data_IF_335777370884
#
_entry.id   IF_335777370884
#
_cell.length_a   1.000
_cell.length_b   1.000
_cell.length_c   1.000
_cell.angle_alpha   90.00
_cell.angle_beta   90.00
_cell.angle_gamma   90.00
#
_symmetry.space_group_name_H-M   'P 1'
#
loop_
_entity.id
_entity.type
_entity.pdbx_description
1 polymer ?
#
# COMPACT_ATOMS: atom_id res chain seq x y z
N UNK A 1 18.00 6.86 -18.03
CA UNK A 1 18.22 7.77 -16.99
C UNK A 1 18.90 7.00 -15.79
N UNK A 2 19.89 7.31 -15.29
CA UNK A 2 20.66 6.82 -14.59
C UNK A 2 20.22 6.99 -13.30
N UNK A 3 19.48 6.11 -12.20
CA UNK A 3 18.51 6.29 -10.91
C UNK A 3 19.37 5.76 -9.69
N UNK A 4 19.64 6.56 -8.59
CA UNK A 4 20.27 5.77 -7.86
C UNK A 4 19.41 5.35 -6.23
N UNK A 5 19.29 4.39 -5.75
CA UNK A 5 18.64 4.47 -4.27
C UNK A 5 19.06 4.01 -3.58
N UNK A 6 18.78 4.40 -2.12
CA UNK A 6 19.58 3.55 -0.99
C UNK A 6 18.96 2.46 -1.20
N UNK A 7 19.08 1.66 0.02
CA UNK A 7 18.49 -0.03 0.69
C UNK A 7 17.87 0.24 1.54
N UNK A 8 18.60 0.72 3.13
CA UNK A 8 17.87 0.37 4.19
C UNK A 8 16.67 1.25 4.51
N UNK A 9 15.72 1.21 5.04
CA UNK A 9 14.43 1.98 5.00
C UNK A 9 14.18 2.76 3.52
N UNK A 10 14.48 2.73 2.52
CA UNK A 10 14.54 3.29 1.24
C UNK A 10 13.72 2.37 0.63
N UNK A 11 14.64 1.45 -0.01
CA UNK A 11 13.79 -0.22 -0.75
C UNK A 11 13.33 -1.14 0.12
N UNK A 12 13.93 -1.41 1.49
CA UNK A 12 14.01 -2.57 2.23
C UNK A 12 13.04 -2.03 3.53
N UNK A 13 11.82 -2.66 4.09
CA UNK A 13 10.98 -2.23 5.09
C UNK A 13 11.00 -2.87 6.21
N UNK A 14 11.67 -2.04 7.38
CA UNK A 14 11.93 -2.92 8.26
C UNK A 14 10.83 -3.23 9.65
N UNK A 15 9.82 -2.27 9.08
CA UNK A 15 9.18 -1.57 9.95
C UNK A 15 8.56 -2.97 11.34
N UNK A 16 7.81 -4.09 10.56
CA UNK A 16 6.96 -5.13 11.23
C UNK A 16 8.60 -5.74 11.90
N UNK A 17 9.94 -6.05 11.21
CA UNK A 17 10.83 -6.83 11.62
C UNK A 17 11.03 -5.87 12.91
N UNK A 18 10.89 -4.85 12.85
CA UNK A 18 11.50 -3.82 14.48
C UNK A 18 11.15 -4.78 15.24
N UNK A 19 9.16 -4.78 15.42
CA UNK A 19 8.11 -4.75 16.22
C UNK A 19 8.23 -6.30 16.62
N UNK A 20 8.36 -7.16 15.59
CA UNK A 20 8.68 -8.34 15.65
C UNK A 20 9.43 -9.09 17.08
N UNK A 21 10.68 -8.18 16.27
CA UNK A 21 11.71 -8.48 17.43
C UNK A 21 11.83 -8.04 18.95
N UNK A 22 11.00 -6.71 18.68
CA UNK A 22 11.06 -6.14 19.87
C UNK A 22 10.20 -7.06 20.92
N UNK A 23 9.57 -7.54 20.03
CA UNK A 23 8.25 -8.56 21.38
C UNK A 23 8.90 -9.77 21.41
N UNK A 24 9.52 -10.54 20.55
CA UNK A 24 10.79 -11.22 20.87
C UNK A 24 11.55 -11.38 22.07
N UNK A 25 12.05 -10.62 21.83
CA UNK A 25 13.46 -10.09 22.80
C UNK A 25 12.31 -9.00 24.22
N UNK A 26 11.27 -9.30 24.58
CA UNK A 26 10.71 -8.45 25.57
C UNK A 26 11.03 -7.13 25.60
N UNK A 27 11.33 -6.53 24.76
CA UNK A 27 10.90 -5.04 25.17
C UNK A 27 10.23 -3.93 24.66
N UNK A 28 8.63 -4.53 24.47
CA UNK A 28 7.75 -4.00 24.23
C UNK A 28 6.27 -5.34 24.94
N UNK A 29 5.51 -5.23 25.05
CA UNK A 29 4.44 -6.28 25.62
C UNK A 29 3.89 -6.92 23.75
N UNK A 30 3.40 -7.92 23.48
CA UNK A 30 2.99 -8.76 22.76
C UNK A 30 1.66 -7.82 21.69
N UNK A 31 0.71 -7.26 22.53
CA UNK A 31 -0.13 -6.61 21.71
C UNK A 31 0.18 -5.12 21.53
N UNK A 32 1.44 -4.81 21.63
CA UNK A 32 1.99 -3.31 21.18
C UNK A 32 1.95 -2.93 19.88
N UNK A 33 1.44 -2.00 19.09
CA UNK A 33 0.95 -1.72 17.91
C UNK A 33 1.95 -0.66 17.28
N UNK A 34 3.25 -0.01 17.95
CA UNK A 34 3.72 0.93 17.36
C UNK A 34 4.93 1.09 15.94
N UNK A 35 5.52 1.57 15.74
CA UNK A 35 6.02 1.99 14.52
C UNK A 35 7.67 1.95 15.13
N UNK A 36 8.36 1.63 13.75
CA UNK A 36 10.26 1.80 14.52
C UNK A 36 10.60 3.23 14.87
N UNK A 37 9.89 4.04 14.66
CA UNK A 37 10.05 5.56 15.36
C UNK A 37 9.75 5.59 16.66
N UNK A 38 8.30 4.66 17.20
CA UNK A 38 7.59 4.55 18.21
C UNK A 38 8.62 3.75 19.68
N UNK A 39 9.01 2.66 18.62
CA UNK A 39 10.11 1.82 19.34
C UNK A 39 11.46 2.53 19.47
N UNK A 40 12.10 3.23 18.49
CA UNK A 40 12.90 3.62 19.13
C UNK A 40 13.07 4.89 20.12
N UNK A 41 11.75 5.75 20.26
CA UNK A 41 11.75 6.47 21.09
C UNK A 41 11.59 6.08 22.65
N UNK A 42 10.64 5.03 22.55
CA UNK A 42 11.03 4.02 23.43
C UNK A 42 12.18 3.37 24.47
N UNK A 43 12.35 2.97 23.63
CA UNK A 43 14.09 2.58 23.65
C UNK A 43 15.25 3.33 24.30
N UNK A 44 14.90 4.60 23.53
CA UNK A 44 16.09 5.68 23.98
C UNK A 44 15.79 6.51 25.45
N UNK A 45 14.59 6.22 25.30
CA UNK A 45 14.18 6.89 27.06
C UNK A 45 14.83 5.97 28.55
N UNK A 46 15.61 4.67 28.12
CA UNK A 46 16.25 3.59 29.23
C UNK A 46 17.32 4.19 29.31
N UNK A 47 18.27 3.96 30.01
CA UNK A 47 19.54 4.47 30.83
C UNK A 47 20.71 3.39 29.70
N UNK A 48 20.33 2.23 29.31
CA UNK A 48 21.35 1.58 28.55
C UNK A 48 20.59 1.58 26.76
N UNK A 49 19.71 2.49 26.63
CA UNK A 49 18.53 2.78 25.39
C UNK A 49 19.74 2.68 24.04
N UNK A 50 20.84 3.04 23.89
CA UNK A 50 21.28 3.06 23.08
C UNK A 50 22.07 1.79 22.71
N UNK A 51 22.71 1.18 23.35
CA UNK A 51 22.95 -0.17 23.13
C UNK A 51 22.32 -1.17 23.19
N UNK A 52 20.60 -0.82 23.41
CA UNK A 52 19.74 -2.13 23.00
C UNK A 52 19.21 -1.34 21.46
N UNK A 53 19.30 -0.64 21.36
CA UNK A 53 19.06 0.00 19.85
C UNK A 53 19.97 -0.71 18.71
N UNK A 54 21.37 0.18 19.12
CA UNK A 54 22.30 -0.62 18.49
C UNK A 54 22.29 -2.43 18.06
N UNK A 55 21.97 -3.18 19.10
CA UNK A 55 21.69 -4.41 19.16
C UNK A 55 20.77 -4.38 18.39
N UNK A 56 19.15 -4.42 18.96
CA UNK A 56 18.31 -4.34 18.00
C UNK A 56 18.40 -4.17 16.39
N UNK A 57 19.29 -3.47 16.07
CA UNK A 57 19.55 -2.90 14.37
C UNK A 57 20.61 -3.97 13.93
N UNK A 58 21.31 -4.98 14.63
CA UNK A 58 22.43 -5.53 14.16
C UNK A 58 21.63 -6.81 14.05
N UNK A 59 20.56 -7.41 14.61
CA UNK A 59 19.57 -8.06 14.73
C UNK A 59 18.83 -8.16 13.54
N UNK A 60 18.55 -7.01 13.32
CA UNK A 60 17.26 -6.37 12.37
C UNK A 60 17.99 -6.52 11.11
N UNK A 61 19.00 -6.07 10.40
CA UNK A 61 19.43 -5.45 9.21
C UNK A 61 20.70 -6.58 9.18
N UNK A 62 20.85 -7.52 9.82
CA UNK A 62 21.77 -8.74 9.77
C UNK A 62 20.51 -10.30 10.01
N UNK A 63 20.44 -10.75 11.16
CA UNK A 63 20.08 -12.51 10.85
C UNK A 63 18.54 -12.27 10.34
N UNK A 64 17.63 -11.41 10.71
CA UNK A 64 16.44 -10.85 10.49
C UNK A 64 16.08 -10.02 9.04
N UNK A 65 17.15 -10.04 8.21
CA UNK A 65 17.21 -9.08 6.73
C UNK A 65 16.24 -9.77 6.18
N UNK A 66 16.18 -11.32 6.23
CA UNK A 66 15.17 -12.09 5.59
C UNK A 66 13.66 -11.77 5.70
N UNK A 67 13.09 -11.16 6.61
CA UNK A 67 11.89 -10.87 7.24
C UNK A 67 11.40 -9.27 6.68
N UNK A 68 12.48 -8.21 6.18
CA UNK A 68 12.04 -7.73 5.61
C UNK A 68 11.08 -7.92 4.20
N UNK A 69 10.33 -7.26 4.10
CA UNK A 69 9.13 -6.47 3.07
C UNK A 69 9.92 -4.97 1.76
N UNK A 70 9.32 -5.41 0.78
CA UNK A 70 9.66 -4.04 0.09
C UNK A 70 8.82 -3.53 0.57
N UNK A 71 8.62 -1.71 0.61
CA UNK A 71 8.45 -0.63 0.64
C UNK A 71 7.06 -0.83 -0.43
N UNK A 72 5.90 -0.31 -0.14
CA UNK A 72 4.37 -0.33 -0.84
C UNK A 72 5.28 0.48 -2.61
N UNK A 73 4.91 0.07 -3.19
CA UNK A 73 5.38 1.29 -4.55
C UNK A 73 6.97 0.87 -5.07
N UNK A 74 7.65 0.21 -4.16
CA UNK A 74 9.13 -0.09 -5.28
C UNK A 74 8.96 -1.14 -6.58
N UNK A 75 8.71 -2.07 -6.17
CA UNK A 75 8.39 -3.13 -7.05
C UNK A 75 7.76 -2.55 -8.40
N UNK A 76 6.80 -2.53 -8.73
CA UNK A 76 6.28 -1.04 -9.18
C UNK A 76 7.32 0.15 -10.13
N UNK A 77 8.30 0.56 -9.49
CA UNK A 77 8.86 1.73 -9.70
C UNK A 77 10.08 1.02 -10.23
N UNK A 78 10.63 -0.12 -9.53
CA UNK A 78 11.39 -1.16 -10.62
C UNK A 78 10.95 -1.39 -11.89
N UNK A 79 9.92 -1.84 -11.94
CA UNK A 79 9.33 -2.39 -13.19
C UNK A 79 9.18 -1.18 -14.45
N UNK A 80 8.84 -0.15 -14.02
CA UNK A 80 8.92 0.86 -14.76
C UNK A 80 9.95 1.69 -15.08
N UNK A 81 11.03 1.56 -14.22
CA UNK A 81 12.46 2.12 -14.48
C UNK A 81 13.01 0.87 -15.96
N UNK A 82 12.71 -0.20 -15.68
CA UNK A 82 13.17 -1.43 -16.57
C UNK A 82 12.63 -1.26 -17.80
N UNK A 83 10.88 -1.05 -17.82
CA UNK A 83 10.47 -0.19 -19.42
C UNK A 83 10.51 0.83 -19.87
N UNK A 84 11.39 1.60 -19.07
CA UNK A 84 11.79 2.96 -19.76
C UNK A 84 12.98 2.96 -20.25
N UNK A 85 13.94 2.04 -20.24
CA UNK A 85 15.13 1.69 -19.92
C UNK A 85 16.14 2.52 -19.40
N UNK A 86 15.22 2.66 -17.93
CA UNK A 86 16.40 3.75 -17.13
C UNK A 86 17.19 2.38 -16.32
N UNK A 87 18.45 3.10 -16.04
CA UNK A 87 19.52 2.26 -15.17
C UNK A 87 19.32 2.25 -13.98
N UNK A 88 18.92 1.31 -12.85
CA UNK A 88 18.57 1.12 -11.50
C UNK A 88 20.31 1.16 -11.04
N UNK A 89 20.51 2.02 -9.90
CA UNK A 89 21.66 1.80 -8.96
C UNK A 89 21.63 1.59 -7.88
N UNK A 90 21.95 0.71 -6.79
CA UNK A 90 21.51 0.57 -5.53
C UNK A 90 22.88 1.29 -4.89
N UNK A 91 22.62 2.72 -3.83
CA UNK A 91 23.89 2.86 -2.97
C UNK A 91 24.00 3.03 -2.05
N UNK A 92 24.48 2.33 -1.13
CA UNK A 92 24.12 2.11 0.37
C UNK A 92 25.27 2.18 1.27
N UNK A 93 25.26 2.87 2.47
CA UNK A 93 26.15 3.07 3.34
C UNK A 93 25.84 1.95 4.16
N UNK A 94 26.47 0.48 4.59
CA UNK A 94 26.42 -0.62 5.32
C UNK A 94 27.66 -1.56 5.68
N UNK A 95 27.64 -1.28 6.96
CA UNK A 95 29.61 -1.93 7.62
C UNK A 95 29.21 -3.35 7.52
N UNK A 96 30.32 -4.03 7.74
CA UNK A 96 30.16 -5.16 7.34
C UNK A 96 29.68 -6.16 7.91
N UNK A 97 29.20 -5.67 9.09
CA UNK A 97 28.82 -6.63 10.85
C UNK A 97 28.18 -5.31 11.36
N UNK A 98 26.87 -6.32 12.15
CA UNK A 98 25.88 -5.42 12.71
C UNK A 98 26.15 -4.78 14.13
N UNK A 99 25.97 -4.05 14.26
CA UNK A 99 26.66 -3.73 16.02
C UNK A 99 25.85 -4.78 16.93
N UNK A 100 27.00 -5.39 17.52
CA UNK A 100 26.84 -6.57 18.94
C UNK A 100 26.05 -7.41 18.15
N UNK A 101 26.31 -7.53 16.90
CA UNK A 101 25.65 -9.19 16.35
C UNK A 101 26.20 -10.15 16.93
N UNK A 102 26.26 -11.37 17.50
CA UNK A 102 26.85 -12.35 17.76
C UNK A 102 27.38 -13.51 17.14
N UNK A 103 25.87 -13.44 16.21
CA UNK A 103 25.77 -14.64 14.61
C UNK A 103 27.33 -13.94 13.81
N UNK A 104 27.99 -13.13 13.52
CA UNK A 104 28.80 -12.05 12.64
C UNK A 104 27.53 -12.57 11.50
N UNK A 105 26.41 -12.47 11.46
CA UNK A 105 26.29 -12.11 9.61
C UNK A 105 27.02 -10.75 9.34
N UNK A 106 26.93 -11.32 7.91
CA UNK A 106 27.82 -10.72 6.84
C UNK A 106 26.60 -9.90 6.01
N UNK A 107 26.32 -8.31 6.89
CA UNK A 107 25.16 -7.58 6.22
C UNK A 107 24.85 -7.55 4.95
N UNK A 108 25.93 -7.35 3.73
CA UNK A 108 26.08 -6.93 2.74
C UNK A 108 25.67 -8.29 2.04
N UNK A 109 26.05 -9.74 2.42
CA UNK A 109 25.98 -10.74 1.39
C UNK A 109 24.26 -10.89 2.07
N UNK A 110 23.72 -10.92 3.67
CA UNK A 110 22.67 -11.06 4.08
C UNK A 110 21.28 -10.58 2.99
N UNK A 111 21.79 -8.99 2.47
CA UNK A 111 21.15 -7.50 1.55
C UNK A 111 20.71 -8.45 -0.04
N UNK A 112 22.16 -8.72 -0.49
CA UNK A 112 22.17 -9.59 -1.58
C UNK A 112 21.45 -10.46 -1.79
N UNK A 113 21.18 -11.29 -0.85
CA UNK A 113 20.39 -12.64 -0.60
C UNK A 113 18.63 -12.50 -0.55
N UNK A 114 19.02 -11.25 0.47
CA UNK A 114 17.25 -10.44 -0.14
C UNK A 114 16.83 -10.01 -1.13
N UNK A 115 17.81 -9.00 -2.09
CA UNK A 115 17.30 -8.58 -3.37
C UNK A 115 17.27 -9.68 -4.07
N UNK A 116 17.80 -11.14 -4.25
CA UNK A 116 17.61 -12.24 -4.86
C UNK A 116 16.72 -12.48 -5.08
N UNK A 117 16.35 -12.87 -3.41
CA UNK A 117 14.93 -13.32 -3.10
C UNK A 117 13.77 -12.39 -3.25
N UNK A 118 13.70 -11.17 -3.58
CA UNK A 118 12.65 -10.30 -4.29
C UNK A 118 12.50 -10.21 -5.50
N UNK A 119 13.59 -11.31 -6.52
CA UNK A 119 14.17 -11.16 -7.88
C UNK A 119 14.36 -10.05 -7.97
N UNK A 120 14.88 -8.79 -7.62
CA UNK A 120 16.02 -7.67 -8.58
C UNK A 120 16.69 -8.16 -9.79
N UNK A 121 17.43 -9.65 -9.18
CA UNK A 121 18.30 -9.85 -10.48
C UNK A 121 17.97 -10.69 -11.73
N UNK A 122 16.33 -10.81 -11.60
CA UNK A 122 15.85 -12.11 -12.49
C UNK A 122 15.30 -10.60 -13.75
N UNK A 123 15.75 -11.16 -14.51
CA UNK A 123 15.36 -10.19 -15.93
C UNK A 123 13.83 -10.34 -16.49
N UNK A 124 13.18 -11.20 -15.95
CA UNK A 124 11.71 -11.69 -16.21
C UNK A 124 11.10 -10.46 -15.51
N UNK A 125 11.21 -10.16 -14.24
CA UNK A 125 10.99 -8.92 -13.91
C UNK A 125 11.80 -7.78 -13.75
N UNK A 126 12.68 -7.45 -12.53
CA UNK A 126 13.24 -6.50 -12.35
C UNK A 126 14.05 -5.88 -13.30
N UNK A 127 15.48 -7.40 -13.75
CA UNK A 127 16.43 -7.37 -13.96
C UNK A 127 17.58 -6.48 -14.11
N UNK A 128 17.62 -6.10 -12.59
CA UNK A 128 18.60 -5.08 -12.50
C UNK A 128 20.25 -5.62 -12.10
N UNK A 129 21.20 -5.61 -12.50
CA UNK A 129 22.50 -5.61 -12.84
C UNK A 129 22.94 -6.11 -11.56
N UNK A 130 23.42 -6.97 -10.61
CA UNK A 130 24.15 -7.22 -9.83
C UNK A 130 25.75 -6.30 -9.29
N UNK A 131 26.27 -5.80 -10.75
CA UNK A 131 27.17 -5.17 -10.89
C UNK A 131 27.11 -3.49 -10.41
N UNK A 132 25.62 -2.93 -10.38
CA UNK A 132 24.84 -2.14 -9.72
C UNK A 132 24.75 -1.78 -8.62
N UNK A 133 25.15 -2.59 -7.60
CA UNK A 133 25.05 -2.62 -6.30
C UNK A 133 26.35 -1.89 -5.52
N UNK A 134 25.97 -0.74 -5.05
CA UNK A 134 27.18 -0.88 -4.07
C UNK A 134 27.09 -0.43 -2.81
N UNK A 135 27.74 -1.49 -1.85
CA UNK A 135 28.30 -1.24 -0.07
C UNK A 135 28.99 -0.47 -0.20
N UNK A 136 28.88 0.83 0.63
CA UNK A 136 30.18 1.38 1.07
C UNK A 136 30.28 1.51 2.72
N UNK A 137 31.54 1.96 3.22
CA UNK A 137 32.04 1.23 4.56
C UNK A 137 31.72 2.62 5.30
N UNK A 138 31.34 4.00 4.68
CA UNK A 138 31.33 5.45 5.35
C UNK A 138 30.07 5.89 4.89
N UNK A 139 29.32 6.72 5.26
CA UNK A 139 28.91 7.63 4.86
C UNK A 139 29.31 8.43 3.20
N UNK A 140 30.59 9.64 3.22
CA UNK A 140 31.61 9.57 2.72
C UNK A 140 31.63 9.28 1.51
N UNK A 141 32.26 7.93 1.91
CA UNK A 141 32.20 6.88 0.38
C UNK A 141 30.71 6.89 -0.46
N UNK A 142 29.99 6.79 0.24
CA UNK A 142 28.27 6.67 -0.61
C UNK A 142 28.48 7.93 -1.32
N UNK A 143 28.46 8.90 -0.66
CA UNK A 143 28.60 10.47 -1.77
C UNK A 143 29.67 10.32 -2.72
N UNK A 144 30.92 9.66 -2.49
CA UNK A 144 31.85 10.07 -3.53
C UNK A 144 31.24 8.80 -4.36
N UNK A 145 30.40 7.90 -3.58
CA UNK A 145 30.02 6.81 -4.93
C UNK A 145 29.09 6.90 -5.65
N UNK A 146 27.91 8.01 -5.06
CA UNK A 146 26.66 8.76 -5.87
C UNK A 146 27.67 9.41 -7.25
N UNK A 147 28.35 10.38 -6.61
CA UNK A 147 28.97 11.78 -7.62
C UNK A 147 29.59 10.45 -8.72
N UNK A 148 30.45 9.48 -8.54
CA UNK A 148 31.17 8.61 -9.44
C UNK A 148 30.13 8.02 -10.72
N UNK A 149 29.05 7.90 -10.11
CA UNK A 149 27.97 7.22 -11.27
C UNK A 149 26.87 8.42 -11.95
N UNK A 150 27.54 9.26 -12.02
CA UNK A 150 26.64 10.94 -12.37
C UNK A 150 25.60 10.57 -13.10
N UNK A 151 24.86 9.71 -11.74
CA UNK A 151 23.10 10.01 -11.61
C UNK A 151 22.29 11.04 -11.93
N UNK A 152 21.09 10.70 -13.00
CA UNK A 152 19.80 11.76 -12.52
C UNK A 152 19.17 12.08 -11.43
N UNK A 153 18.76 11.27 -10.73
CA UNK A 153 18.56 11.03 -9.47
C UNK A 153 18.66 10.19 -8.78
N UNK A 154 18.63 10.73 -7.25
CA UNK A 154 18.87 9.86 -5.87
C UNK A 154 17.77 9.74 -4.86
N UNK A 155 17.37 8.46 -4.37
CA UNK A 155 16.44 8.26 -3.89
C UNK A 155 16.89 8.12 -2.39
N UNK A 156 17.05 8.95 -0.69
CA UNK A 156 17.24 8.31 -0.04
C UNK A 156 16.22 8.62 1.44
N UNK A 157 16.35 8.01 2.42
CA UNK A 157 15.42 8.51 3.65
C UNK A 157 16.20 9.29 4.99
N UNK A 158 17.37 9.48 4.14
CA UNK A 158 18.42 10.25 5.16
C UNK A 158 18.70 11.57 4.42
N UNK A 159 18.33 12.89 5.17
CA UNK A 159 18.73 14.04 4.67
C UNK A 159 20.07 14.52 4.82
N UNK A 160 20.59 13.77 5.58
CA UNK A 160 21.92 13.78 6.38
C UNK A 160 23.21 13.66 4.87
N UNK A 161 22.76 12.73 3.85
CA UNK A 161 23.13 12.35 2.61
C UNK A 161 22.76 13.66 1.74
N UNK A 162 22.10 13.94 1.81
CA UNK A 162 21.73 15.66 0.63
C UNK A 162 22.41 16.53 1.33
N UNK A 163 22.40 16.82 2.77
CA UNK A 163 23.24 17.60 3.24
C UNK A 163 24.90 18.24 3.29
N UNK A 164 25.50 16.60 2.99
CA UNK A 164 26.71 16.65 2.62
C UNK A 164 27.59 17.68 1.35
N UNK A 165 28.30 18.44 1.84
CA UNK A 165 28.71 19.53 1.13
C UNK A 165 29.35 18.56 -0.36
N UNK A 166 29.91 17.57 -0.31
CA UNK A 166 30.18 16.86 -1.61
C UNK A 166 29.38 16.12 -2.58
N UNK A 167 28.07 16.13 -2.00
CA UNK A 167 27.07 15.68 -2.63
C UNK A 167 26.83 16.42 -4.33
N UNK A 168 26.96 15.56 -5.33
CA UNK A 168 26.07 16.04 -6.99
C UNK A 168 25.20 16.80 -6.67
N UNK A 169 25.25 17.86 -7.82
CA UNK A 169 24.27 18.64 -8.09
C UNK A 169 23.12 17.82 -9.05
N UNK A 170 22.34 16.95 -8.60
CA UNK A 170 21.56 16.25 -9.51
C UNK A 170 20.08 15.87 -8.75
N UNK A 171 19.38 15.52 -8.88
CA UNK A 171 17.64 15.63 -8.09
C UNK A 171 17.73 15.00 -7.28
N UNK A 172 17.46 15.10 -6.01
CA UNK A 172 17.16 14.55 -4.62
C UNK A 172 15.88 14.43 -4.25
N UNK A 173 15.99 13.28 -3.82
CA UNK A 173 14.39 12.55 -3.17
C UNK A 173 14.60 12.19 -2.21
N UNK A 174 14.39 12.99 -1.53
CA UNK A 174 14.24 12.57 0.39
C UNK A 174 12.87 11.59 0.38
N UNK A 175 12.55 10.36 1.08
CA UNK A 175 12.06 9.52 1.52
C UNK A 175 11.68 10.14 2.66
N UNK A 176 10.67 10.43 3.09
CA UNK A 176 10.53 10.86 4.96
C UNK A 176 8.62 11.01 4.60
N UNK A 177 8.25 11.42 6.29
CA UNK A 177 7.06 11.75 6.40
C UNK A 177 7.52 12.88 7.07
N UNK A 178 8.74 13.66 7.57
CA UNK A 178 9.00 15.06 8.05
C UNK A 178 9.39 15.97 6.81
N UNK A 179 8.97 17.01 7.73
CA UNK A 179 9.39 18.42 6.85
C UNK A 179 11.03 18.47 6.63
N UNK A 180 11.24 18.58 5.15
CA UNK A 180 12.92 18.83 4.83
C UNK A 180 13.39 19.91 5.26
N UNK A 181 14.66 20.53 5.68
CA UNK A 181 15.17 21.43 6.16
C UNK A 181 15.82 21.91 4.63
N UNK A 182 16.38 21.31 4.11
CA UNK A 182 17.08 21.57 3.16
C UNK A 182 16.43 22.27 1.66
N UNK A 183 16.77 23.20 1.33
CA UNK A 183 16.01 23.55 0.09
C UNK A 183 16.92 22.97 -1.24
N UNK A 184 16.03 23.16 -2.24
CA UNK A 184 15.75 22.10 -3.76
C UNK A 184 15.84 20.12 -3.44
N UNK A 185 15.45 19.44 -1.98
CA UNK A 185 14.77 18.53 -2.23
C UNK A 185 13.61 18.62 -2.38
N UNK A 186 13.37 17.32 -3.03
CA UNK A 186 11.64 16.59 -3.30
C UNK A 186 11.14 15.79 -2.05
N UNK A 187 10.28 16.19 -1.34
CA UNK A 187 10.02 15.84 0.08
C UNK A 187 8.92 14.17 -0.73
N UNK A 188 9.04 13.20 -0.63
CA UNK A 188 8.17 12.24 -1.05
C UNK A 188 7.50 11.09 0.35
N UNK A 189 6.58 10.66 0.77
CA UNK A 189 6.76 9.91 1.80
C UNK A 189 5.97 8.86 1.34
N UNK A 190 5.64 8.42 0.13
CA UNK A 190 5.65 7.08 -0.73
C UNK A 190 5.79 7.04 -2.10
N UNK A 191 5.82 5.75 -2.47
CA UNK A 191 6.93 5.58 -3.57
C UNK A 191 5.86 6.01 -5.08
N UNK A 192 4.81 6.42 -5.04
CA UNK A 192 3.81 6.97 -6.24
C UNK A 192 4.42 8.30 -6.10
N UNK A 193 4.67 8.94 -5.30
CA UNK A 193 5.02 10.30 -5.23
C UNK A 193 6.55 10.23 -6.08
N UNK A 194 7.78 9.27 -5.36
CA UNK A 194 8.80 9.25 -5.63
C UNK A 194 8.85 9.08 -7.18
N UNK A 195 7.99 7.47 -7.83
CA UNK A 195 8.02 7.75 -8.75
C UNK A 195 7.40 8.64 -9.89
N UNK A 196 6.70 9.50 -9.79
CA UNK A 196 6.31 10.33 -10.39
C UNK A 196 6.77 11.44 -10.64
N UNK A 197 7.74 11.98 -9.85
CA UNK A 197 8.74 12.77 -9.60
C UNK A 197 10.29 12.52 -10.09
N UNK A 198 10.66 11.29 -10.36
CA UNK A 198 11.61 10.98 -10.80
C UNK A 198 11.52 10.77 -12.45
N UNK A 199 10.56 10.17 -12.62
CA UNK A 199 10.19 9.42 -14.46
C UNK A 199 9.08 9.89 -14.72
N UNK A 200 8.12 10.42 -13.90
CA UNK A 200 7.00 11.01 -14.77
C UNK A 200 6.04 10.15 -13.99
N UNK A 201 4.74 10.70 -14.64
CA UNK A 201 3.00 9.79 -14.44
C UNK A 201 2.89 8.62 -15.66
N UNK A 202 2.44 7.94 -14.60
CA UNK A 202 2.32 6.78 -16.00
C UNK A 202 1.15 6.67 -16.99
N UNK A 203 1.83 6.28 -18.00
CA UNK A 203 1.37 6.34 -19.24
C UNK A 203 0.75 5.32 -19.67
N UNK A 204 0.04 5.10 -21.23
CA UNK A 204 -1.12 4.26 -21.31
C UNK A 204 -0.07 3.09 -21.85
N UNK A 205 1.30 3.47 -22.45
CA UNK A 205 2.46 2.30 -23.22
C UNK A 205 2.59 1.38 -22.22
N UNK A 206 3.15 1.93 -20.88
CA UNK A 206 3.53 1.21 -19.38
C UNK A 206 2.53 0.35 -19.18
N UNK A 207 0.89 0.78 -18.99
CA UNK A 207 -0.25 0.27 -18.55
C UNK A 207 -0.08 -1.15 -19.33
N UNK A 208 -0.12 -1.27 -20.81
CA UNK A 208 0.23 -2.14 -21.57
C UNK A 208 1.13 -2.89 -21.10
N UNK A 209 2.57 -2.73 -20.80
CA UNK A 209 3.42 -3.98 -20.52
C UNK A 209 3.12 -4.46 -18.94
N UNK A 210 3.01 -3.57 -18.17
CA UNK A 210 2.36 -4.02 -16.71
C UNK A 210 1.40 -5.32 -16.79
N UNK A 211 0.26 -4.88 -17.92
CA UNK A 211 -0.72 -6.16 -18.26
C UNK A 211 -0.30 -7.03 -18.68
N UNK A 212 0.78 -7.23 -19.78
CA UNK A 212 1.43 -8.25 -20.32
C UNK A 212 2.37 -9.01 -19.55
N UNK A 213 2.71 -8.30 -18.04
CA UNK A 213 3.36 -9.18 -17.44
C UNK A 213 2.53 -10.05 -16.39
N UNK A 214 1.23 -9.99 -15.98
CA UNK A 214 0.29 -10.86 -15.58
C UNK A 214 -0.53 -11.88 -16.28
N UNK A 215 -0.70 -10.61 -18.07
CA UNK A 215 -1.97 -11.67 -19.15
C UNK A 215 -1.40 -11.91 -20.19
N UNK A 216 -1.17 -12.95 -20.86
CA UNK A 216 -0.53 -13.52 -22.15
C UNK A 216 -1.39 -13.03 -23.05
N UNK A 217 -1.88 -12.18 -23.54
CA UNK A 217 -2.62 -11.64 -24.57
C UNK A 217 -2.46 -10.55 -25.44
N UNK A 218 -2.33 -10.22 -26.83
CA UNK A 218 -1.62 -8.84 -27.19
C UNK A 218 -2.80 -7.67 -26.65
N UNK A 219 -2.35 -6.73 -26.03
CA UNK A 219 -3.50 -5.62 -25.93
C UNK A 219 -3.45 -4.57 -26.60
N UNK A 220 -4.07 -4.50 -27.04
CA UNK A 220 -4.27 -3.26 -28.38
C UNK A 220 -4.77 -1.80 -28.10
N UNK A 221 -5.34 -1.68 -26.90
CA UNK A 221 -6.16 -0.51 -26.46
C UNK A 221 -6.28 -0.42 -24.73
N UNK A 222 -6.08 1.04 -24.50
CA UNK A 222 -6.10 1.19 -23.13
C UNK A 222 -7.02 2.53 -22.93
N UNK A 223 -8.18 2.90 -22.03
CA UNK A 223 -8.46 3.70 -21.74
C UNK A 223 -8.57 3.84 -20.55
N UNK A 224 -8.42 4.71 -19.92
CA UNK A 224 -8.17 5.33 -18.49
C UNK A 224 -9.82 6.06 -18.37
N UNK A 225 -10.87 5.38 -17.64
CA UNK A 225 -12.25 5.84 -17.03
C UNK A 225 -11.79 6.88 -16.17
N UNK A 226 -12.26 8.19 -16.66
CA UNK A 226 -13.08 8.89 -15.87
C UNK A 226 -13.81 8.70 -14.11
N UNK A 227 -13.71 9.94 -13.45
CA UNK A 227 -14.71 10.30 -12.41
C UNK A 227 -15.06 9.12 -11.34
N UNK A 228 -13.70 8.39 -11.07
CA UNK A 228 -13.71 7.74 -9.67
C UNK A 228 -12.72 8.22 -8.92
N UNK A 229 -12.60 8.38 -7.78
CA UNK A 229 -11.70 8.83 -6.92
C UNK A 229 -10.88 7.87 -5.91
N UNK A 230 -11.50 6.64 -5.91
CA UNK A 230 -10.95 5.54 -4.91
C UNK A 230 -9.87 4.48 -5.29
N UNK A 231 -9.96 4.47 -6.97
CA UNK A 231 -8.88 3.84 -7.88
C UNK A 231 -8.80 4.26 -9.29
N UNK A 232 -8.17 4.17 -9.88
CA UNK A 232 -7.39 3.90 -11.30
C UNK A 232 -8.11 3.29 -12.38
N UNK A 233 -9.23 3.00 -13.07
CA UNK A 233 -10.02 1.85 -13.78
C UNK A 233 -9.20 2.60 -15.33
N UNK A 234 -9.37 1.26 -15.60
CA UNK A 234 -8.85 1.26 -17.35
C UNK A 234 -9.77 0.11 -18.15
N UNK A 235 -9.98 0.45 -19.03
CA UNK A 235 -10.77 -0.60 -20.80
C UNK A 235 -9.86 -0.98 -20.78
N UNK A 236 -9.65 -1.98 -20.97
CA UNK A 236 -8.64 -2.61 -21.83
C UNK A 236 -9.50 -3.50 -23.26
N UNK A 237 -8.79 -3.27 -24.48
CA UNK A 237 -9.33 -4.23 -25.17
C UNK A 237 -8.20 -4.59 -26.17
N UNK A 238 -8.34 -6.24 -26.58
CA UNK A 238 -8.02 -7.17 -26.83
C UNK A 238 -8.26 -7.71 -28.40
N UNK A 239 -7.62 -8.23 -29.21
CA UNK A 239 -7.82 -8.36 -30.55
C UNK A 239 -9.07 -9.34 -30.60
N UNK A 240 -9.66 -10.94 -29.98
CA UNK A 240 -9.89 -11.09 -30.17
C UNK A 240 -11.45 -11.41 -29.14
N UNK A 241 -11.54 -10.83 -28.04
CA UNK A 241 -11.69 -10.77 -26.79
C UNK A 241 -12.92 -9.65 -26.36
N UNK A 242 -13.77 -10.11 -25.41
CA UNK A 242 -14.71 -9.15 -24.69
C UNK A 242 -13.68 -8.20 -23.99
N UNK A 243 -13.89 -6.74 -23.58
CA UNK A 243 -12.98 -5.69 -23.18
C UNK A 243 -12.96 -6.66 -21.53
N UNK A 244 -11.46 -5.96 -20.97
CA UNK A 244 -11.28 -6.37 -19.80
C UNK A 244 -11.32 -5.21 -18.52
N UNK A 245 -11.75 -5.28 -18.04
CA UNK A 245 -11.54 -4.41 -16.11
C UNK A 245 -10.25 -4.31 -15.65
N UNK A 246 -9.07 -3.36 -16.06
CA UNK A 246 -8.23 -3.02 -15.30
C UNK A 246 -8.65 -2.26 -13.85
N UNK A 247 -8.35 -2.55 -12.64
CA UNK A 247 -8.09 -1.37 -11.22
C UNK A 247 -6.88 -1.83 -11.02
N UNK A 248 -6.27 -0.28 -10.77
CA UNK A 248 -5.11 -0.08 -10.15
C UNK A 248 -5.35 0.51 -8.58
N UNK A 249 -5.02 -0.12 -7.77
CA UNK A 249 -5.05 0.69 -6.27
C UNK A 249 -4.38 1.35 -5.99
N UNK A 250 -4.75 1.97 -5.07
CA UNK A 250 -3.66 3.21 -3.84
C UNK A 250 -2.97 2.33 -3.74
N UNK A 251 -1.36 3.32 -3.29
CA UNK A 251 0.00 2.70 -2.79
C UNK A 251 -0.53 2.66 -1.60
N UNK A 252 -0.33 1.55 -0.90
CA UNK A 252 -0.44 0.29 0.89
C UNK A 252 0.58 1.96 1.62
N UNK A 253 1.32 2.53 1.34
CA UNK A 253 1.75 3.80 2.10
C UNK A 253 0.48 4.91 2.34
N UNK A 254 -0.37 4.85 1.42
CA UNK A 254 -1.39 5.66 1.61
C UNK A 254 -2.42 5.41 2.08
N UNK A 255 -2.90 4.45 1.51
CA UNK A 255 -4.27 3.17 1.99
C UNK A 255 -3.59 2.04 2.16
N UNK A 256 -3.21 1.93 3.73
CA UNK A 256 -3.13 0.29 3.81
C UNK A 256 -3.63 -0.86 3.98
N UNK A 257 -5.20 -0.46 3.79
CA UNK A 257 -5.93 -1.69 3.29
C UNK A 257 -5.55 -2.57 2.38
N UNK A 258 -5.45 -3.96 2.57
CA UNK A 258 -5.16 -4.67 1.19
C UNK A 258 -6.88 -5.09 0.09
N UNK A 259 -7.04 -3.70 -0.26
CA UNK A 259 -7.95 -3.79 -1.16
C UNK A 259 -8.12 -5.04 -2.26
N UNK A 260 -7.07 -4.90 -2.84
CA UNK A 260 -6.72 -6.04 -3.93
C UNK A 260 -6.85 -7.33 -3.61
N UNK A 261 -6.54 -7.79 -2.19
CA UNK A 261 -6.19 -9.26 -2.24
C UNK A 261 -7.92 -9.46 -1.38
N UNK A 262 -8.42 -8.26 -1.01
CA UNK A 262 -9.78 -8.51 -0.07
C UNK A 262 -10.99 -8.58 -1.23
N UNK A 263 -10.73 -7.70 -2.72
CA UNK A 263 -11.88 -8.00 -3.91
C UNK A 263 -11.57 -9.08 -4.56
N UNK A 264 -10.29 -9.39 -4.82
CA UNK A 264 -10.11 -10.52 -5.72
C UNK A 264 -10.49 -12.12 -4.84
N UNK A 265 -10.27 -11.66 -3.59
CA UNK A 265 -10.75 -12.95 -2.79
C UNK A 265 -12.56 -13.25 -2.68
N UNK A 266 -13.10 -11.82 -2.08
CA UNK A 266 -14.26 -11.85 -2.25
C UNK A 266 -14.81 -13.00 -3.31
N UNK A 267 -14.70 -11.85 -4.82
CA UNK A 267 -15.01 -12.33 -6.60
C UNK A 267 -14.79 -13.65 -6.56
N UNK A 268 -13.65 -14.23 -6.24
CA UNK A 268 -13.49 -15.56 -5.95
C UNK A 268 -14.30 -16.55 -5.12
N UNK A 269 -14.53 -15.99 -4.38
CA UNK A 269 -15.96 -16.95 -3.56
C UNK A 269 -16.93 -16.73 -4.35
N UNK A 270 -17.74 -15.84 -5.05
CA UNK A 270 -18.93 -15.96 -5.09
C UNK A 270 -18.90 -15.96 -6.57
N UNK A 271 -17.46 -16.49 -7.48
CA UNK A 271 -17.57 -16.99 -8.54
C UNK A 271 -18.94 -17.74 -9.12
N UNK A 272 -18.88 -18.94 -8.69
CA UNK A 272 -19.63 -19.87 -9.24
C UNK A 272 -21.15 -19.40 -8.88
N UNK A 273 -21.28 -18.60 -8.44
CA UNK A 273 -22.95 -17.66 -8.57
C UNK A 273 -23.48 -17.06 -10.02
N UNK A 274 -22.07 -16.77 -10.85
CA UNK A 274 -22.26 -16.33 -12.30
C UNK A 274 -23.13 -15.08 -12.03
N UNK A 275 -23.30 -14.28 -11.47
CA UNK A 275 -23.64 -13.23 -11.12
C UNK A 275 -22.61 -11.66 -10.82
N UNK A 276 -21.57 -12.06 -10.76
CA UNK A 276 -20.39 -10.81 -10.57
C UNK A 276 -19.09 -11.39 -11.65
N UNK A 277 -18.26 -10.02 -11.59
CA UNK A 277 -17.36 -10.13 -12.39
C UNK A 277 -16.37 -11.22 -12.26
N UNK A 278 -15.48 -12.19 -13.28
CA UNK A 278 -14.87 -13.04 -12.96
C UNK A 278 -13.34 -12.25 -12.53
N UNK A 279 -12.81 -12.99 -12.19
CA UNK A 279 -11.12 -12.34 -11.77
C UNK A 279 -10.05 -12.97 -12.43
N UNK A 280 -9.32 -12.36 -13.68
CA UNK A 280 -8.86 -12.60 -14.94
C UNK A 280 -7.29 -13.01 -14.33
N UNK A 281 -6.75 -11.80 -13.85
CA UNK A 281 -5.51 -11.91 -12.98
C UNK A 281 -5.06 -10.72 -12.13
N UNK A 282 -4.10 -11.01 -11.24
CA UNK A 282 -3.84 -10.09 -10.35
C UNK A 282 -2.26 -10.00 -10.55
N UNK A 283 -2.01 -9.42 -9.71
CA UNK A 283 -0.20 -8.65 -9.07
C UNK A 283 -0.27 -8.34 -7.50
N UNK A 284 0.22 -8.80 -6.62
CA UNK A 284 0.12 -8.45 -5.31
C UNK A 284 1.36 -7.02 -5.31
N UNK A 285 2.31 -8.04 -5.85
CA UNK A 285 3.91 -6.62 -5.97
C UNK A 285 3.38 -5.61 -6.43
N UNK A 286 2.65 -5.52 -7.93
CA UNK A 286 1.96 -4.29 -8.75
C UNK A 286 1.12 -3.65 -8.28
N UNK A 287 0.58 -4.12 -7.25
CA UNK A 287 -1.35 -3.60 -6.59
C UNK A 287 -2.25 -3.70 -7.48
N UNK A 288 -2.23 -4.50 -8.85
CA UNK A 288 -3.26 -4.74 -9.86
C UNK A 288 -3.97 -5.66 -9.97
N UNK A 289 -5.58 -5.76 -10.55
CA UNK A 289 -5.97 -6.80 -10.92
C UNK A 289 -7.09 -6.21 -12.20
N UNK A 290 -7.15 -7.58 -13.18
CA UNK A 290 -7.69 -7.60 -13.94
C UNK A 290 -9.42 -8.49 -13.86
N UNK A 291 -10.36 -7.88 -14.28
CA UNK A 291 -11.79 -8.23 -14.08
C UNK A 291 -12.37 -8.35 -15.38
N UNK A 292 -13.22 -9.51 -15.78
CA UNK A 292 -14.22 -9.51 -16.29
C UNK A 292 -15.27 -8.12 -16.80
N UNK A 293 -15.00 -7.37 -18.00
CA UNK A 293 -15.54 -6.70 -18.70
C UNK A 293 -17.12 -6.78 -18.03
N UNK A 294 -17.74 -5.72 -17.38
CA UNK A 294 -19.43 -5.84 -17.23
C UNK A 294 -20.41 -4.82 -17.70
N UNK A 295 -20.89 -4.78 -18.87
CA UNK A 295 -21.45 -3.55 -19.52
C UNK A 295 -22.65 -3.16 -18.47
N UNK A 296 -22.67 -2.18 -17.55
CA UNK A 296 -24.07 -1.89 -16.45
C UNK A 296 -24.42 -0.78 -17.25
N UNK A 297 -25.57 -0.68 -16.67
CA UNK A 297 -26.65 0.09 -17.02
C UNK A 297 -27.21 1.16 -16.09
N UNK A 298 -27.07 2.54 -15.79
CA UNK A 298 -27.63 3.31 -14.84
C UNK A 298 -28.87 3.28 -14.31
N UNK A 299 -29.40 2.42 -13.38
CA UNK A 299 -30.69 2.51 -13.26
C UNK A 299 -31.25 4.08 -12.28
N UNK A 300 -32.05 4.74 -12.90
CA UNK A 300 -32.62 5.84 -12.42
C UNK A 300 -34.26 5.30 -11.67
N UNK A 301 -34.53 4.69 -11.83
CA UNK A 301 -36.21 4.30 -11.23
C UNK A 301 -35.52 2.77 -10.84
N UNK A 302 -36.27 3.31 -9.30
CA UNK A 302 -36.06 1.34 -8.55
C UNK A 302 -37.49 1.17 -8.80
N UNK A 303 -37.84 -0.72 -9.04
CA UNK A 303 -38.74 -0.91 -9.13
C UNK A 303 -38.86 -2.28 -7.86
N UNK A 304 -39.63 -3.04 -7.85
CA UNK A 304 -40.08 -4.50 -7.14
C UNK A 304 -39.05 -5.38 -7.59
N UNK A 305 -39.35 -5.40 -8.65
CA UNK A 305 -38.48 -6.67 -9.48
C UNK A 305 -36.66 -6.34 -9.30
N UNK A 306 -36.09 -5.09 -9.36
CA UNK A 306 -35.01 -4.72 -8.84
C UNK A 306 -34.35 -5.26 -7.61
N UNK A 307 -35.28 -5.15 -6.40
CA UNK A 307 -35.21 -5.84 -4.77
C UNK A 307 -35.34 -6.80 -5.03
N UNK A 308 -36.71 -7.54 -5.59
CA UNK A 308 -36.05 -9.18 -5.73
C UNK A 308 -34.92 -9.71 -6.24
N UNK A 309 -34.20 -8.97 -6.77
CA UNK A 309 -33.15 -9.61 -7.54
C UNK A 309 -32.02 -8.74 -6.30
N UNK A 310 -32.22 -8.59 -5.95
CA UNK A 310 -31.23 -7.99 -5.36
C UNK A 310 -31.07 -8.81 -3.92
N UNK A 311 -32.38 -9.26 -3.31
CA UNK A 311 -32.57 -10.29 -2.71
C UNK A 311 -32.16 -11.97 -2.31
N UNK A 312 -32.71 -12.14 -3.77
CA UNK A 312 -31.86 -13.65 -4.39
C UNK A 312 -30.36 -13.71 -4.39
N UNK A 313 -29.81 -12.60 -4.98
CA UNK A 313 -28.39 -12.33 -4.79
C UNK A 313 -27.91 -12.52 -3.19
N UNK A 314 -28.38 -12.02 -2.44
CA UNK A 314 -28.16 -11.93 -0.66
C UNK A 314 -28.16 -13.26 -0.47
N UNK A 315 -29.59 -14.08 -0.99
CA UNK A 315 -30.06 -15.59 -0.68
C UNK A 315 -28.82 -16.50 -1.21
N UNK A 316 -28.47 -15.68 -1.87
CA UNK A 316 -27.46 -16.64 -2.54
C UNK A 316 -26.20 -16.73 -1.99
N UNK A 317 -25.81 -15.89 -1.71
CA UNK A 317 -24.79 -15.29 -0.71
C UNK A 317 -24.62 -16.23 0.51
N UNK A 318 -25.89 -16.17 1.08
CA UNK A 318 -26.23 -16.36 2.76
C UNK A 318 -25.56 -18.39 2.30
N UNK A 319 -26.13 -19.10 1.20
CA UNK A 319 -26.17 -20.61 1.01
C UNK A 319 -24.78 -20.79 0.27
N UNK A 320 -23.31 -20.09 0.42
CA UNK A 320 -22.22 -20.31 -0.26
C UNK A 320 -21.58 -20.84 1.11
N UNK A 321 -20.67 -22.02 0.79
CA UNK A 321 -19.83 -22.64 1.39
C UNK A 321 -18.53 -21.44 1.84
N UNK A 322 -17.73 -21.82 2.94
CA UNK A 322 -16.08 -21.06 3.11
C UNK A 322 -16.25 -19.44 3.60
N UNK A 323 -17.63 -19.33 4.10
CA UNK A 323 -17.70 -17.90 4.33
C UNK A 323 -17.52 -17.52 5.71
N UNK A 324 -17.16 -18.52 6.68
CA UNK A 324 -16.66 -18.87 7.98
C UNK A 324 -15.35 -18.02 8.30
N UNK A 325 -14.35 -18.20 6.69
CA UNK A 325 -12.89 -17.67 6.95
C UNK A 325 -12.85 -16.43 6.77
N UNK A 326 -14.40 -15.75 6.55
CA UNK A 326 -14.10 -14.01 6.35
C UNK A 326 -14.36 -13.26 7.51
N UNK A 327 -13.63 -12.23 7.37
CA UNK A 327 -13.75 -11.11 8.86
C UNK A 327 -14.79 -9.95 7.77
N UNK A 328 -15.23 -9.10 8.84
CA UNK A 328 -15.84 -7.82 9.01
C UNK A 328 -15.53 -7.00 7.42
N UNK A 329 -16.34 -6.63 6.81
CA UNK A 329 -15.97 -5.56 5.66
C UNK A 329 -15.43 -4.10 6.84
N UNK A 330 -14.86 -3.69 6.27
CA UNK A 330 -14.20 -2.22 6.87
C UNK A 330 -15.02 -1.57 7.47
N UNK A 331 -16.02 -1.79 7.22
CA UNK A 331 -16.93 -0.55 7.57
C UNK A 331 -18.52 -1.07 7.76
N UNK A 332 -18.20 -2.34 8.39
CA UNK A 332 -19.88 -3.19 9.29
C UNK A 332 -20.20 -2.79 10.05
N UNK A 333 -21.37 -2.48 9.69
CA UNK A 333 -22.22 -2.17 11.13
C UNK A 333 -23.47 -3.64 11.36
N UNK A 334 -23.19 -3.92 12.49
CA UNK A 334 -23.46 -5.15 13.00
C UNK A 334 -24.65 -4.56 13.68
N UNK A 335 -24.69 -3.60 14.31
CA UNK A 335 -25.91 -2.74 15.39
C UNK A 335 -26.61 -1.53 14.35
N UNK A 336 -27.64 -1.16 14.72
CA UNK A 336 -28.16 0.28 14.81
C UNK A 336 -26.70 1.50 15.11
N UNK A 337 -26.78 0.92 16.59
CA UNK A 337 -25.80 1.93 17.24
C UNK A 337 -24.22 2.16 16.80
N UNK A 338 -23.57 1.04 15.90
CA UNK A 338 -22.44 0.85 15.07
C UNK A 338 -22.78 2.21 13.89
N UNK A 339 -24.22 1.80 13.30
CA UNK A 339 -24.39 2.73 11.84
C UNK A 339 -24.90 4.10 12.17
N UNK A 340 -25.09 4.11 13.45
CA UNK A 340 -25.18 5.76 14.14
C UNK A 340 -23.90 6.35 14.78
N UNK A 341 -23.05 5.50 14.93
CA UNK A 341 -21.48 5.80 15.25
C UNK A 341 -20.98 6.32 14.10
N UNK A 342 -20.50 5.43 13.46
CA UNK A 342 -19.90 5.41 11.93
C UNK A 342 -20.46 7.30 11.16
N UNK A 343 -22.19 7.31 11.05
CA UNK A 343 -22.62 8.74 10.46
C UNK A 343 -22.31 9.49 11.46
N UNK A 344 -22.22 9.62 12.51
CA UNK A 344 -21.50 10.49 13.32
C UNK A 344 -20.25 10.82 13.40
N UNK A 345 -19.63 9.79 13.42
CA UNK A 345 -17.97 9.97 13.00
C UNK A 345 -17.99 10.98 11.90
N UNK A 346 -18.40 10.61 10.68
CA UNK A 346 -18.20 10.97 9.34
C UNK A 346 -18.55 12.45 9.53
N UNK A 347 -19.44 12.76 9.79
CA UNK A 347 -20.01 13.92 10.32
C UNK A 347 -19.51 14.98 10.79
N UNK A 348 -18.92 14.81 11.85
CA UNK A 348 -17.93 15.55 12.68
C UNK A 348 -16.58 15.66 11.98
N UNK A 349 -15.98 14.70 10.82
CA UNK A 349 -15.13 14.79 10.55
C UNK A 349 -15.28 16.19 8.78
N UNK A 350 -16.84 16.02 8.09
CA UNK A 350 -17.16 17.38 7.46
C UNK A 350 -17.06 18.31 8.18
N UNK A 351 -17.68 18.36 9.22
CA UNK A 351 -17.85 19.59 10.20
C UNK A 351 -16.57 20.77 10.25
N UNK A 352 -15.21 20.08 10.36
CA UNK A 352 -14.12 20.38 10.39
C UNK A 352 -13.48 21.06 9.24
N UNK A 353 -13.97 20.86 8.21
CA UNK A 353 -13.53 21.13 6.68
C UNK A 353 -13.83 22.55 6.39
N UNK A 354 -12.99 23.45 6.27
CA UNK A 354 -13.34 24.45 5.96
C UNK A 354 -14.09 25.04 4.68
N UNK A 355 -15.12 24.60 4.54
CA UNK A 355 -16.17 25.18 3.71
C UNK A 355 -17.46 25.30 4.23
N UNK A 356 -17.87 26.55 3.92
CA UNK A 356 -18.98 27.32 4.42
C UNK A 356 -20.64 26.63 4.14
N UNK A 357 -20.35 26.65 2.95
CA UNK A 357 -21.59 26.13 2.15
C UNK A 357 -22.49 25.04 3.09
N UNK A 358 -21.03 23.81 2.56
CA UNK A 358 -21.33 22.23 3.48
C UNK A 358 -21.37 22.33 5.00
N UNK A 359 -20.47 23.48 5.59
CA UNK A 359 -20.94 23.46 7.16
C UNK A 359 -22.40 24.40 7.41
N UNK A 360 -23.04 24.93 6.30
CA UNK A 360 -24.43 25.42 6.64
C UNK A 360 -25.29 24.23 6.19
N UNK A 361 -25.23 23.80 5.08
CA UNK A 361 -25.81 22.34 4.84
C UNK A 361 -25.92 21.54 6.05
N UNK A 362 -24.81 21.19 6.21
CA UNK A 362 -24.28 20.12 7.76
C UNK A 362 -25.62 20.18 9.07
N UNK A 363 -25.29 21.81 8.76
CA UNK A 363 -25.52 22.07 10.68
C UNK A 363 -27.06 22.80 10.51
N UNK A 364 -27.77 22.97 9.63
CA UNK A 364 -28.99 23.54 9.14
C UNK A 364 -30.04 22.52 8.74
N UNK A 365 -29.74 21.49 7.90
CA UNK A 365 -30.17 20.83 7.09
C UNK A 365 -29.72 19.41 7.57
N UNK A 366 -28.80 18.60 7.08
CA UNK A 366 -28.33 17.23 7.91
C UNK A 366 -28.99 16.95 9.05
N UNK A 367 -27.78 17.86 10.00
CA UNK A 367 -27.94 17.32 11.39
C UNK A 367 -29.91 17.27 11.93
N UNK A 368 -30.80 18.15 11.63
CA UNK A 368 -32.00 18.64 11.93
C UNK A 368 -32.63 16.92 11.64
N UNK A 369 -32.20 16.76 10.31
CA UNK A 369 -32.76 15.43 9.12
C UNK A 369 -32.26 13.92 10.32
N UNK A 370 -30.85 14.05 10.66
CA UNK A 370 -30.72 13.00 11.15
C UNK A 370 -31.27 12.51 12.45
N UNK A 371 -31.43 13.56 13.20
CA UNK A 371 -32.00 13.55 14.75
C UNK A 371 -33.51 13.38 14.12
N UNK A 372 -34.45 13.24 13.47
CA UNK A 372 -35.56 12.82 13.35
C UNK A 372 -35.87 11.56 12.87
N UNK A 373 -34.44 11.41 11.55
CA UNK A 373 -34.90 10.11 11.12
C UNK A 373 -34.55 9.16 12.25
N UNK A 374 -33.52 9.47 12.70
CA UNK A 374 -33.06 8.05 14.13
C UNK A 374 -34.06 8.03 15.06
N UNK A 375 -34.74 9.69 15.69
CA UNK A 375 -36.04 9.36 16.44
C UNK A 375 -37.06 8.14 16.11
N UNK A 376 -37.04 8.29 14.43
CA UNK A 376 -37.87 7.31 13.99
C UNK A 376 -37.70 5.72 13.86
N UNK A 377 -36.57 5.67 13.35
CA UNK A 377 -35.66 4.44 12.81
C UNK A 377 -35.54 3.81 14.59
N UNK A 378 -35.53 4.35 15.36
CA UNK A 378 -34.96 3.76 16.58
C UNK A 378 -36.26 2.93 17.85
N UNK A 379 -37.53 3.89 16.90
CA UNK A 379 -38.54 2.98 17.46
C UNK A 379 -39.06 1.87 16.73
N UNK A 380 -38.76 1.57 15.00
CA UNK A 380 -39.50 1.04 14.31
C UNK A 380 -37.67 -0.39 14.37
N UNK A 381 -36.84 -0.02 15.02
CA UNK A 381 -35.67 -1.10 14.45
C UNK A 381 -36.10 -2.15 15.71
N UNK A 382 -35.67 -3.42 15.18
CA UNK A 382 -35.55 -4.36 16.20
C UNK A 382 -34.88 -4.25 17.47
N UNK A 383 -35.51 -3.89 18.53
CA UNK A 383 -34.93 -3.79 19.67
C UNK A 383 -34.02 -4.90 19.96
N UNK A 384 -33.88 -5.87 19.19
CA UNK A 384 -32.81 -7.13 20.17
C UNK A 384 -31.47 -6.68 18.88
N UNK A 385 -31.58 -5.82 17.80
CA UNK A 385 -30.61 -5.50 17.01
C UNK A 385 -29.99 -3.88 17.49
N UNK A 386 -30.89 -3.08 18.65
CA UNK A 386 -30.26 -1.85 18.40
C UNK A 386 -28.70 -1.46 19.23
N UNK A 387 -28.63 -1.96 19.76
CA UNK A 387 -27.06 -2.00 20.63
C UNK A 387 -26.38 -3.46 20.15
N UNK A 388 -27.17 -4.69 20.39
CA UNK A 388 -26.43 -6.03 20.12
C UNK A 388 -26.44 -5.99 18.71
N UNK A 389 -24.72 -6.72 18.59
CA UNK A 389 -24.89 -7.21 17.49
C UNK A 389 -25.77 -8.41 16.44
N UNK A 390 -25.83 -7.66 15.22
CA UNK A 390 -26.84 -8.94 14.93
C UNK A 390 -26.09 -10.70 14.57
N UNK A 391 -26.81 -11.53 14.87
CA UNK A 391 -26.59 -12.57 15.17
C UNK A 391 -26.37 -13.35 13.86
N UNK A 392 -24.74 -14.07 14.00
CA UNK A 392 -24.41 -14.63 12.90
C UNK A 392 -25.08 -15.43 12.04
N UNK A 393 -25.91 -15.74 11.96
CA UNK A 393 -27.12 -16.53 11.19
C UNK A 393 -27.79 -15.41 9.90
N UNK A 394 -27.37 -13.81 10.80
CA UNK A 394 -27.84 -12.95 10.32
C UNK A 394 -26.92 -12.05 9.49
N UNK A 395 -25.75 -12.42 9.50
CA UNK A 395 -24.51 -11.72 9.05
C UNK A 395 -23.98 -12.32 7.58
N UNK A 396 -24.46 -11.85 6.50
CA UNK A 396 -24.23 -12.34 4.61
C UNK A 396 -22.88 -13.14 4.89
N UNK A 397 -21.82 -13.54 5.84
CA UNK A 397 -20.62 -14.52 5.46
C UNK A 397 -20.70 -15.14 6.82
N UNK A 398 -21.56 -15.06 7.66
CA UNK A 398 -20.85 -15.81 8.72
C UNK A 398 -21.70 -16.19 9.30
#
# INVERSE_FOLDING_TARGET
>A
MLIGLDFDNTIACYNDVFSSEAKIKGLVHKEWKGNKQDLKLLISAKETGQTIWQTMQGQVYGPSMQKATLFPGVARFLLRCKLKGHTVFIVSHKTKYGHFDKTKTLLREASLNWMDSKGFFIDTQFGINRKNIFFTNTQREKILKIKSLNLDVFVDDLEEIFLHHDFPKIKKILFSSSSSIEHHVELCNNWTDIENTSIGEIENSEIIHLVNSIYDEPLNNVKKLEGRGNSRIYKLSFNKKNSILLKDYPDLSIDPRPRLITEVSALKLVEDLNKTPKVVAFDELQNIALYEWIKGENLYKIEDHHITQALGFIESLQGLNGKDSWGLASEACLSAKQLLTQINFRLDRLLKTKNKDLNDFLICTFKPLLSKVWESSEKNWPSDNLEKDLPKSMQVFS
#
